data_IF_676112572480
#
_entry.id   IF_676112572480
#
_cell.length_a   1.000
_cell.length_b   1.000
_cell.length_c   1.000
_cell.angle_alpha   90.00
_cell.angle_beta   90.00
_cell.angle_gamma   90.00
#
_symmetry.space_group_name_H-M   'P 1'
#
loop_
_entity.id
_entity.type
_entity.pdbx_description
1 polymer ?
#
# COMPACT_ATOMS: atom_id res chain seq x y z
N UNK A 1 1.09 28.06 19.80
CA UNK A 1 0.18 29.13 18.99
C UNK A 1 -0.54 28.72 18.21
N UNK A 2 0.13 27.91 17.13
CA UNK A 2 -0.65 27.57 16.24
C UNK A 2 -2.45 26.42 16.43
N UNK A 3 -1.45 25.41 17.58
CA UNK A 3 -2.53 24.20 18.04
C UNK A 3 -3.45 25.41 18.93
N UNK A 4 -3.53 26.04 20.00
CA UNK A 4 -3.41 26.45 21.31
C UNK A 4 -4.35 27.76 21.15
N UNK A 5 -4.25 28.48 19.47
CA UNK A 5 -4.36 29.88 19.58
C UNK A 5 -3.48 30.77 20.00
N UNK A 6 -3.54 32.44 20.40
CA UNK A 6 -2.48 33.29 20.66
C UNK A 6 -2.30 33.55 22.34
N UNK A 7 -1.07 32.88 22.57
CA UNK A 7 -0.82 32.84 23.75
C UNK A 7 -0.18 34.00 25.08
N UNK A 8 -0.40 35.27 24.28
CA UNK A 8 0.10 36.45 25.03
C UNK A 8 -0.88 36.87 26.36
N UNK A 9 -2.02 37.12 25.84
CA UNK A 9 -2.59 37.04 27.09
C UNK A 9 -2.55 36.15 27.88
N UNK A 10 -2.42 34.52 27.68
CA UNK A 10 -2.51 33.85 28.70
C UNK A 10 -1.33 33.91 29.44
N UNK A 11 0.16 34.02 28.86
CA UNK A 11 1.29 34.42 29.11
C UNK A 11 1.05 35.54 30.32
N UNK A 12 0.36 36.54 30.02
CA UNK A 12 -0.09 37.78 31.36
C UNK A 12 -0.72 37.27 32.33
N UNK A 13 -1.79 36.67 31.67
CA UNK A 13 -2.49 36.43 33.02
C UNK A 13 -3.10 34.99 32.89
N UNK A 14 -2.42 33.84 33.56
CA UNK A 14 -2.08 32.62 32.91
C UNK A 14 -3.05 31.37 33.96
N UNK A 15 -3.85 32.25 35.05
CA UNK A 15 -4.52 31.58 35.90
C UNK A 15 -5.77 31.97 35.53
N UNK A 16 -6.51 32.95 34.92
CA UNK A 16 -7.42 33.11 34.25
C UNK A 16 -7.92 33.60 32.96
N UNK A 17 -6.83 33.53 32.17
CA UNK A 17 -7.11 33.11 30.40
C UNK A 17 -6.47 32.05 30.12
N UNK A 18 -7.38 30.99 29.84
CA UNK A 18 -6.59 29.89 28.87
C UNK A 18 -6.47 29.74 28.01
N UNK A 19 -5.21 28.81 27.13
CA UNK A 19 -5.24 28.64 25.94
C UNK A 19 -6.29 28.22 24.94
N UNK A 20 -6.29 28.05 23.95
CA UNK A 20 -7.60 27.14 22.91
C UNK A 20 -7.54 25.83 23.41
N UNK A 21 -8.18 24.80 24.01
CA UNK A 21 -8.12 23.25 24.85
C UNK A 21 -9.04 22.31 23.49
N UNK A 22 -9.93 23.19 23.11
CA UNK A 22 -10.92 21.96 22.17
C UNK A 22 -10.03 21.81 20.45
N UNK A 23 -9.05 21.44 20.73
CA UNK A 23 -8.61 21.24 19.56
C UNK A 23 -8.93 20.05 18.88
N UNK A 24 -9.70 20.42 17.55
CA UNK A 24 -10.49 19.51 16.80
C UNK A 24 -9.38 18.76 15.50
N UNK A 25 -9.97 18.14 14.80
CA UNK A 25 -8.90 17.66 13.40
C UNK A 25 -8.54 18.82 12.18
N UNK A 26 -9.24 19.84 12.25
CA UNK A 26 -9.17 21.13 11.53
C UNK A 26 -7.91 21.60 12.12
N UNK A 27 -7.54 21.89 13.09
CA UNK A 27 -6.21 22.36 13.13
C UNK A 27 -5.24 21.81 12.98
N UNK A 28 -4.74 20.02 12.90
CA UNK A 28 -4.46 19.60 12.06
C UNK A 28 -4.61 19.38 10.67
N UNK A 29 -5.11 20.46 10.05
CA UNK A 29 -5.82 20.11 8.93
C UNK A 29 -5.21 21.56 7.95
N UNK A 30 -5.13 22.54 8.78
CA UNK A 30 -4.30 23.42 8.64
C UNK A 30 -3.21 23.46 7.92
N UNK A 31 -2.15 22.36 8.30
CA UNK A 31 -1.08 22.20 7.68
C UNK A 31 -0.75 21.07 7.20
N UNK A 32 -2.21 19.75 7.32
CA UNK A 32 -1.91 18.25 7.33
C UNK A 32 -2.65 18.66 5.69
N UNK A 33 -2.99 19.61 4.99
CA UNK A 33 -3.55 19.51 4.15
C UNK A 33 -2.94 20.22 2.94
N UNK A 34 -3.57 20.10 1.32
CA UNK A 34 -2.93 21.17 0.34
C UNK A 34 -4.39 22.15 -0.31
N UNK A 35 -3.84 22.87 -0.53
CA UNK A 35 -5.16 23.69 -1.24
C UNK A 35 -4.32 25.53 -1.05
N UNK A 36 -4.84 26.08 -1.12
CA UNK A 36 -4.89 27.42 -1.35
C UNK A 36 -5.48 28.89 -0.56
N UNK A 37 -4.91 29.52 0.51
CA UNK A 37 -5.94 30.48 1.44
C UNK A 37 -5.71 31.76 0.41
N UNK A 38 -7.10 32.72 0.58
CA UNK A 38 -7.87 33.71 0.25
C UNK A 38 -6.35 34.87 -0.35
N UNK A 39 -5.05 34.65 0.21
CA UNK A 39 -4.10 35.64 -0.48
C UNK A 39 -2.98 34.93 -0.84
N UNK A 40 -3.09 33.68 -1.69
CA UNK A 40 -2.91 33.08 -2.62
C UNK A 40 -1.70 31.61 -1.92
N UNK A 41 -1.37 32.18 -0.34
CA UNK A 41 -0.45 30.94 -0.09
C UNK A 41 -1.13 30.11 -0.17
N UNK A 42 -0.14 28.49 0.68
CA UNK A 42 -0.54 27.32 0.11
C UNK A 42 -0.80 26.65 1.51
N UNK A 43 -1.20 27.46 2.83
CA UNK A 43 -1.43 27.36 3.83
C UNK A 43 -2.15 28.34 4.74
N UNK A 44 -3.33 28.24 5.48
CA UNK A 44 -4.24 29.17 5.97
C UNK A 44 -3.61 30.20 6.63
N UNK A 45 -3.42 31.72 6.43
CA UNK A 45 -2.69 32.53 7.03
C UNK A 45 -3.26 32.97 7.99
N UNK A 46 -5.18 32.76 8.07
CA UNK A 46 -5.88 33.83 9.00
C UNK A 46 -6.43 32.67 9.87
N UNK A 47 -6.33 31.32 9.75
CA UNK A 47 -6.78 30.31 10.63
C UNK A 47 -6.44 29.98 11.95
N UNK A 48 -7.62 30.27 13.16
CA UNK A 48 -7.35 29.87 14.20
C UNK A 48 -7.60 28.73 14.76
N UNK A 49 -7.43 27.87 15.78
CA UNK A 49 -7.98 27.07 16.44
C UNK A 49 -9.38 27.48 16.96
N UNK A 50 -10.14 26.92 16.75
CA UNK A 50 -12.19 26.94 16.62
C UNK A 50 -12.68 27.98 15.73
N UNK A 51 -12.05 28.09 14.48
CA UNK A 51 -12.98 28.70 13.34
C UNK A 51 -12.91 26.99 12.70
N UNK A 52 -13.88 27.75 11.49
CA UNK A 52 -14.00 26.64 10.37
C UNK A 52 -13.16 26.26 9.29
N UNK A 53 -12.33 25.79 9.40
CA UNK A 53 -10.85 25.73 8.80
C UNK A 53 -11.19 26.23 6.78
N UNK A 54 -13.09 25.46 6.12
CA UNK A 54 -13.23 26.27 5.03
C UNK A 54 -12.98 27.41 4.73
N UNK A 55 -13.60 28.11 5.84
CA UNK A 55 -13.84 29.72 5.62
C UNK A 55 -12.37 30.31 5.17
N UNK A 56 -11.49 29.83 5.47
CA UNK A 56 -9.49 29.80 5.72
C UNK A 56 -8.97 29.51 4.23
N UNK A 57 -9.22 28.47 3.95
CA UNK A 57 -8.34 27.61 3.21
C UNK A 57 -9.55 26.66 2.37
N UNK A 58 -9.50 26.61 0.47
CA UNK A 58 -9.69 26.08 0.00
C UNK A 58 -8.98 24.91 -0.35
N UNK A 59 -8.75 23.45 -0.09
CA UNK A 59 -8.70 22.22 -0.41
C UNK A 59 -8.12 21.84 -1.66
N UNK A 60 -6.90 21.52 -2.11
CA UNK A 60 -6.89 21.04 -3.43
C UNK A 60 -7.81 20.12 -4.20
N UNK A 61 -7.92 20.05 -5.27
CA UNK A 61 -9.24 18.64 -5.80
C UNK A 61 -8.86 18.36 -7.12
N UNK A 62 -7.75 19.37 -8.15
CA UNK A 62 -7.13 19.06 -8.98
C UNK A 62 -6.37 17.38 -9.16
N UNK A 63 -6.71 16.90 -10.72
CA UNK A 63 -5.64 15.71 -10.81
C UNK A 63 -4.52 15.56 -10.39
N UNK A 64 -3.61 16.50 -10.26
CA UNK A 64 -1.95 16.49 -9.82
C UNK A 64 -1.88 16.43 -8.21
N UNK A 65 -2.95 16.53 -7.46
CA UNK A 65 -3.09 16.67 -6.19
C UNK A 65 -4.22 15.41 -5.68
N UNK A 66 -4.78 15.22 -6.56
CA UNK A 66 -5.27 13.96 -5.72
C UNK A 66 -5.61 12.97 -6.87
N UNK A 67 -5.72 11.70 -6.34
CA UNK A 67 -6.25 10.40 -7.17
C UNK A 67 -7.82 10.66 -7.91
N UNK A 68 -8.33 9.80 -8.60
CA UNK A 68 -9.70 9.80 -9.09
C UNK A 68 -10.65 9.72 -8.22
N UNK A 69 -10.58 8.99 -7.08
CA UNK A 69 -10.95 8.74 -6.20
C UNK A 69 -11.63 9.75 -4.76
N UNK A 70 -10.58 11.19 -5.09
CA UNK A 70 -10.58 12.35 -4.42
C UNK A 70 -8.69 12.18 -3.13
N UNK A 71 -8.48 10.55 -3.26
CA UNK A 71 -7.93 10.83 -2.39
C UNK A 71 -6.28 10.91 -2.22
N UNK A 72 -5.38 11.38 -1.40
CA UNK A 72 -4.05 12.08 -1.87
C UNK A 72 -3.24 11.53 -2.28
N UNK A 73 -2.72 12.21 -3.70
CA UNK A 73 -1.31 12.16 -4.94
C UNK A 73 0.24 12.39 -4.13
N UNK A 74 -0.19 13.45 -2.82
CA UNK A 74 1.19 14.14 -2.47
C UNK A 74 1.31 14.08 -1.05
N UNK A 75 2.15 14.90 -0.61
CA UNK A 75 2.24 14.59 0.84
C UNK A 75 1.26 15.56 1.57
N UNK A 76 1.07 15.68 2.80
CA UNK A 76 0.47 16.64 3.50
C UNK A 76 -0.97 16.73 3.26
N UNK A 77 -1.32 15.60 3.00
CA UNK A 77 -3.04 15.43 2.61
C UNK A 77 -4.08 14.52 3.63
N UNK A 78 -2.93 13.97 4.82
CA UNK A 78 -3.85 13.11 5.82
C UNK A 78 -5.34 13.77 6.14
N UNK A 79 -5.15 14.74 6.21
CA UNK A 79 -6.71 16.13 6.89
C UNK A 79 -7.61 15.70 5.38
N UNK A 80 -7.39 15.49 4.34
CA UNK A 80 -8.38 15.96 3.28
C UNK A 80 -8.54 14.01 3.06
N UNK A 81 -7.75 13.00 3.33
CA UNK A 81 -8.22 11.77 3.27
C UNK A 81 -9.19 11.10 4.56
N UNK A 82 -8.66 11.95 5.95
CA UNK A 82 -9.45 11.64 6.74
C UNK A 82 -11.13 11.84 6.31
N UNK A 83 -11.31 12.77 5.61
CA UNK A 83 -12.76 13.46 5.76
C UNK A 83 -13.20 12.78 4.55
N UNK A 84 -12.37 11.74 3.85
CA UNK A 84 -13.62 10.83 2.73
C UNK A 84 -14.68 9.84 3.33
N UNK A 85 -14.55 10.28 4.88
CA UNK A 85 -16.12 9.30 5.44
C UNK A 85 -15.89 8.39 5.80
N UNK A 86 -14.60 7.60 6.22
CA UNK A 86 -14.89 6.53 6.95
C UNK A 86 -15.77 6.73 8.31
N UNK A 87 -15.64 5.20 9.01
CA UNK A 87 -16.28 5.36 10.16
C UNK A 87 -15.57 5.52 11.19
N UNK A 88 -14.82 5.29 11.49
CA UNK A 88 -13.76 6.66 11.84
C UNK A 88 -13.58 8.02 12.50
N UNK A 89 -13.74 8.27 11.00
CA UNK A 89 -13.84 10.09 11.10
C UNK A 89 -15.25 10.23 11.94
N UNK A 90 -16.13 9.42 11.44
CA UNK A 90 -17.44 9.68 12.14
C UNK A 90 -17.17 9.49 13.96
N UNK A 91 -16.33 9.12 14.13
CA UNK A 91 -16.56 8.65 15.95
C UNK A 91 -16.21 9.89 16.34
N UNK A 92 -17.04 10.28 17.75
CA UNK A 92 -16.88 11.43 18.17
C UNK A 92 -15.46 11.72 19.10
N UNK A 93 -14.86 10.79 19.75
CA UNK A 93 -13.37 10.17 20.42
C UNK A 93 -12.31 9.91 19.50
N UNK A 94 -12.64 10.28 18.28
CA UNK A 94 -11.77 10.06 16.74
C UNK A 94 -11.03 11.10 16.52
N UNK A 95 -9.71 11.31 16.83
CA UNK A 95 -8.93 12.24 15.75
C UNK A 95 -7.55 11.82 16.01
N UNK A 96 -6.43 13.05 14.95
CA UNK A 96 -5.33 12.91 14.99
C UNK A 96 -4.71 12.32 15.85
N UNK A 97 -4.61 13.38 17.55
CA UNK A 97 -4.35 12.81 18.51
C UNK A 97 -4.68 11.48 19.04
N UNK A 98 -5.61 10.44 18.63
CA UNK A 98 -5.94 9.38 19.18
C UNK A 98 -4.75 8.26 18.96
N UNK A 99 -3.97 8.85 17.68
CA UNK A 99 -2.57 8.06 17.36
C UNK A 99 -1.41 8.34 17.56
N UNK A 100 -1.44 9.90 17.05
CA UNK A 100 0.22 10.45 17.17
C UNK A 100 -0.08 11.01 18.57
N UNK A 101 1.11 11.42 18.68
CA UNK A 101 2.29 12.38 19.65
C UNK A 101 2.02 13.27 19.63
N UNK A 102 1.89 14.15 20.42
CA UNK A 102 2.09 16.33 19.64
C UNK A 102 2.99 17.05 20.87
N UNK A 103 2.79 16.09 22.11
CA UNK A 103 3.71 17.12 22.69
C UNK A 103 4.74 16.38 23.86
N UNK A 104 5.22 15.02 22.97
CA UNK A 104 6.23 14.13 23.50
C UNK A 104 6.67 13.51 22.35
N UNK A 105 7.92 13.02 22.32
CA UNK A 105 8.58 12.31 20.88
C UNK A 105 7.65 11.04 20.43
N UNK A 106 7.28 10.72 19.84
CA UNK A 106 7.02 9.16 19.81
C UNK A 106 8.14 8.22 19.27
N UNK A 107 7.75 6.81 18.93
CA UNK A 107 8.68 6.07 18.58
C UNK A 107 9.78 6.52 17.51
N UNK A 108 8.90 6.97 16.49
CA UNK A 108 9.14 7.24 15.10
C UNK A 108 8.91 8.29 14.76
N UNK A 109 9.48 8.45 13.24
CA UNK A 109 9.02 9.87 12.80
C UNK A 109 7.64 10.55 12.29
N UNK A 110 6.78 8.98 11.85
CA UNK A 110 5.45 9.32 12.07
C UNK A 110 4.69 9.96 13.60
N UNK A 111 5.59 10.50 14.87
CA UNK A 111 5.07 10.21 16.15
C UNK A 111 3.79 9.75 16.64
N UNK A 112 3.98 8.60 16.30
CA UNK A 112 2.92 7.37 16.28
C UNK A 112 2.81 6.94 18.37
N UNK A 113 2.07 6.70 18.45
CA UNK A 113 1.48 6.31 20.34
C UNK A 113 2.43 5.32 21.17
N UNK A 114 2.29 4.27 19.33
CA UNK A 114 2.78 2.53 20.07
C UNK A 114 3.78 2.42 18.71
N UNK A 115 4.32 1.66 19.16
CA UNK A 115 5.98 1.54 18.24
C UNK A 115 5.54 -0.09 17.84
N UNK A 116 4.32 -0.50 18.35
CA UNK A 116 3.62 -1.76 17.08
C UNK A 116 2.44 -1.03 16.54
N UNK A 117 2.74 -0.69 15.48
CA UNK A 117 1.27 0.09 14.71
C UNK A 117 0.10 -0.87 14.75
N UNK A 118 -0.06 -1.99 14.49
CA UNK A 118 -1.28 -3.21 14.76
C UNK A 118 -2.08 -2.77 16.48
N UNK A 119 -1.04 -2.53 17.71
CA UNK A 119 -1.54 -2.25 18.44
C UNK A 119 -2.51 -0.94 18.74
N UNK A 120 -1.67 0.31 17.66
CA UNK A 120 -3.11 1.14 17.78
C UNK A 120 -4.67 0.53 17.61
N UNK A 121 -4.27 -0.34 16.30
CA UNK A 121 -5.43 -0.28 15.65
C UNK A 121 -6.44 -1.61 16.29
N UNK A 122 -5.74 -2.21 16.96
CA UNK A 122 -6.67 -3.58 17.61
C UNK A 122 -7.47 -3.15 19.00
N UNK A 123 -6.36 -1.56 19.34
CA UNK A 123 -6.71 -1.13 20.77
C UNK A 123 -8.43 -1.08 20.49
N UNK A 124 -9.00 -0.73 19.78
CA UNK A 124 -10.37 -0.19 18.82
C UNK A 124 -10.94 -1.77 18.50
N UNK A 125 -10.40 -2.59 17.40
CA UNK A 125 -10.75 -3.42 16.58
C UNK A 125 -10.27 -4.59 17.25
N UNK A 126 -10.43 -5.03 18.70
CA UNK A 126 -10.00 -5.77 19.17
C UNK A 126 -10.39 -7.34 18.35
N UNK A 127 -12.08 -7.29 18.07
CA UNK A 127 -11.81 -8.90 17.23
C UNK A 127 -11.28 -9.25 16.19
N UNK A 128 -10.62 -8.37 15.84
CA UNK A 128 -9.57 -7.87 14.25
C UNK A 128 -8.48 -8.71 14.40
N UNK A 129 -7.67 -8.66 15.61
CA UNK A 129 -6.65 -8.66 16.07
C UNK A 129 -5.62 -10.08 15.75
N UNK A 130 -6.44 -11.13 15.57
CA UNK A 130 -6.11 -12.24 14.32
C UNK A 130 -6.09 -12.28 12.99
N UNK A 131 -5.14 -11.00 12.94
CA UNK A 131 -4.44 -11.02 11.40
C UNK A 131 -4.69 -12.33 10.15
N UNK A 132 -4.55 -13.65 10.61
CA UNK A 132 -4.90 -14.74 10.12
C UNK A 132 -6.47 -15.14 9.42
N UNK A 133 -7.26 -14.90 10.81
CA UNK A 133 -8.40 -14.76 10.37
C UNK A 133 -9.14 -13.28 9.33
N UNK A 134 -8.70 -12.33 9.75
CA UNK A 134 -8.76 -11.12 8.94
C UNK A 134 -8.35 -10.88 7.82
N UNK A 135 -7.34 -11.78 7.41
CA UNK A 135 -6.75 -12.20 5.30
C UNK A 135 -6.52 -13.52 5.41
N UNK A 136 -7.91 -14.42 5.19
CA UNK A 136 -7.39 -15.88 4.96
C UNK A 136 -6.99 -16.12 4.12
N UNK A 137 -6.72 -15.59 2.91
CA UNK A 137 -6.47 -16.17 1.82
C UNK A 137 -4.57 -15.82 1.86
N UNK A 138 -3.93 -14.91 3.03
CA UNK A 138 -2.61 -14.71 3.26
C UNK A 138 -2.18 -15.49 3.73
N UNK A 139 -2.30 -17.15 3.87
CA UNK A 139 -1.52 -18.05 4.91
C UNK A 139 -0.63 -18.29 4.60
N UNK A 140 -0.63 -18.02 3.35
CA UNK A 140 1.00 -18.68 2.68
C UNK A 140 2.30 -17.90 3.06
N UNK A 141 1.81 -16.30 2.86
CA UNK A 141 2.57 -15.16 3.15
C UNK A 141 2.35 -15.21 4.50
N UNK A 142 1.63 -15.21 5.62
CA UNK A 142 1.98 -15.34 6.95
C UNK A 142 3.40 -16.00 7.63
N UNK A 143 4.02 -15.67 8.05
CA UNK A 143 5.28 -16.27 8.70
C UNK A 143 6.65 -15.87 7.70
N UNK A 144 6.58 -15.54 6.63
CA UNK A 144 7.43 -15.05 5.92
C UNK A 144 7.82 -13.35 5.79
N UNK A 145 6.72 -12.81 6.39
CA UNK A 145 6.60 -11.25 6.42
C UNK A 145 5.80 -11.00 7.39
N UNK A 146 5.90 -9.90 8.31
CA UNK A 146 4.62 -9.24 9.03
C UNK A 146 3.72 -8.47 8.13
N UNK A 147 2.48 -8.34 8.71
CA UNK A 147 1.31 -7.99 8.10
C UNK A 147 1.18 -6.88 9.49
N UNK A 148 1.42 -5.51 8.66
CA UNK A 148 0.15 -4.13 9.40
C UNK A 148 -1.13 -4.21 8.90
N UNK A 149 -2.09 -3.48 9.49
CA UNK A 149 -3.44 -2.88 9.54
C UNK A 149 -3.04 -1.79 8.36
N UNK A 150 -1.93 -0.97 8.05
CA UNK A 150 -1.85 -0.13 7.10
C UNK A 150 -1.44 -0.62 5.99
N UNK A 151 -1.04 -2.04 6.18
CA UNK A 151 -0.84 -2.43 4.69
C UNK A 151 -2.23 -2.33 3.30
N UNK A 152 -2.77 -2.23 4.02
CA UNK A 152 -4.35 -2.65 3.52
C UNK A 152 -5.27 -1.67 3.56
N UNK A 153 -5.41 -1.20 4.97
CA UNK A 153 -6.38 0.04 4.95
C UNK A 153 -5.88 1.47 5.23
N UNK A 154 -4.42 1.80 4.98
CA UNK A 154 -3.55 3.02 4.80
C UNK A 154 -2.74 2.77 4.04
N UNK A 155 -3.06 2.19 2.53
CA UNK A 155 -1.95 2.12 1.77
C UNK A 155 -1.33 3.06 1.33
N UNK A 156 0.16 2.95 1.42
CA UNK A 156 1.07 3.42 0.36
C UNK A 156 0.81 3.72 -0.99
N UNK A 157 0.01 5.47 -1.49
CA UNK A 157 -0.46 5.82 -2.36
C UNK A 157 0.00 7.29 -3.19
N UNK A 158 -0.06 8.20 -1.67
CA UNK A 158 1.09 9.43 -1.70
C UNK A 158 2.19 9.76 -2.41
N UNK A 159 2.40 10.18 -2.78
CA UNK A 159 4.15 10.93 -3.04
C UNK A 159 4.84 12.20 -2.20
N UNK A 160 5.60 12.03 -1.06
CA UNK A 160 6.55 13.06 -0.79
C UNK A 160 7.84 13.13 -1.70
N UNK A 161 8.60 12.12 -1.27
CA UNK A 161 10.50 12.40 -1.98
C UNK A 161 10.50 11.19 -2.71
N UNK A 162 9.85 9.94 -2.29
CA UNK A 162 10.04 8.60 -2.92
C UNK A 162 8.88 8.32 -3.64
N UNK A 163 8.41 7.80 -4.48
CA UNK A 163 6.95 7.71 -5.38
C UNK A 163 6.24 6.64 -4.58
N UNK A 164 5.10 6.77 -4.00
CA UNK A 164 4.45 5.80 -3.17
C UNK A 164 4.92 5.36 -1.94
N UNK A 165 5.35 7.01 -1.34
CA UNK A 165 5.78 6.60 -0.03
C UNK A 165 5.17 7.07 1.31
N UNK A 166 4.19 7.98 1.03
CA UNK A 166 3.30 8.22 2.11
C UNK A 166 1.96 7.20 1.95
N UNK A 167 1.27 6.85 3.37
CA UNK A 167 0.51 6.32 3.36
C UNK A 167 -0.94 6.92 3.44
N UNK A 168 -2.07 6.97 3.17
CA UNK A 168 -2.87 7.48 3.18
C UNK A 168 -3.68 7.41 4.13
N UNK A 169 -4.83 8.32 4.52
CA UNK A 169 -5.41 8.09 5.61
C UNK A 169 -6.70 8.31 5.66
N UNK A 170 -7.31 8.26 4.57
CA UNK A 170 -8.92 7.42 4.67
C UNK A 170 -9.40 6.16 4.98
N UNK A 171 -8.36 5.64 5.95
CA UNK A 171 -8.84 4.24 6.61
C UNK A 171 -9.36 3.19 5.90
N UNK A 172 -10.01 3.19 4.69
CA UNK A 172 -10.93 2.29 4.08
C UNK A 172 -10.77 1.16 3.72
N UNK A 173 -11.87 0.63 3.12
CA UNK A 173 -11.55 -0.81 3.09
C UNK A 173 -11.26 -1.10 1.69
N UNK A 174 -10.31 -1.59 1.62
CA UNK A 174 -9.54 -2.48 0.44
C UNK A 174 -10.25 -1.99 -1.01
N UNK A 175 -10.22 -1.20 -2.07
CA UNK A 175 -10.95 -1.63 -3.40
C UNK A 175 -10.09 -1.36 -4.41
N UNK A 176 -9.84 -2.75 -5.08
CA UNK A 176 -9.30 -2.42 -6.61
C UNK A 176 -10.24 -3.09 -7.28
N UNK A 177 -11.72 -2.59 -7.08
CA UNK A 177 -12.86 -1.97 -7.44
C UNK A 177 -12.65 -1.24 -8.85
N UNK A 178 -12.53 -0.04 -7.49
CA UNK A 178 -11.79 1.42 -7.88
C UNK A 178 -11.02 1.87 -8.92
N UNK A 179 -9.78 0.58 -8.65
CA UNK A 179 -9.01 0.91 -9.66
C UNK A 179 -9.12 0.78 -11.00
N UNK A 180 -10.08 -0.67 -11.48
CA UNK A 180 -10.69 -0.74 -12.47
C UNK A 180 -11.31 0.28 -12.97
N UNK A 181 -12.32 0.66 -12.42
CA UNK A 181 -13.32 1.76 -12.68
C UNK A 181 -12.90 3.10 -13.64
N UNK A 182 -11.56 3.10 -12.73
CA UNK A 182 -11.05 4.84 -12.78
C UNK A 182 -9.72 4.23 -14.28
N UNK A 183 -9.78 2.95 -14.72
CA UNK A 183 -8.77 2.95 -15.44
C UNK A 183 -7.72 2.45 -15.53
N UNK A 184 -7.32 2.01 -14.77
CA UNK A 184 -6.08 0.89 -14.00
C UNK A 184 -5.45 1.44 -13.13
N UNK A 185 -4.24 1.28 -12.67
CA UNK A 185 -3.04 1.55 -11.58
C UNK A 185 -2.49 2.59 -11.51
N UNK A 186 -2.10 3.03 -12.72
CA UNK A 186 -1.53 4.48 -13.43
C UNK A 186 -2.90 5.71 -13.03
N UNK A 187 -4.13 5.35 -12.89
CA UNK A 187 -4.90 6.29 -12.66
C UNK A 187 -5.44 6.37 -11.18
N UNK A 188 -5.43 4.96 -11.05
CA UNK A 188 -5.66 4.92 -9.74
C UNK A 188 -5.72 3.81 -8.81
N UNK A 189 -4.18 3.56 -7.77
CA UNK A 189 -3.33 2.44 -7.48
C UNK A 189 -4.43 1.99 -6.34
N UNK A 190 -3.72 1.15 -5.56
CA UNK A 190 -4.78 0.17 -4.64
C UNK A 190 -3.44 -0.78 -3.43
N UNK A 191 -4.23 -1.13 -2.76
CA UNK A 191 -3.46 -1.92 -1.27
C UNK A 191 -2.78 -3.07 -1.92
N UNK A 192 -4.29 -4.02 -2.24
CA UNK A 192 -3.41 -5.03 -3.26
C UNK A 192 -2.21 -5.12 -4.15
N UNK A 193 -2.41 -4.30 -4.80
CA UNK A 193 -0.84 -3.98 -5.82
C UNK A 193 0.34 -3.77 -4.95
N UNK A 194 0.11 -3.28 -4.22
CA UNK A 194 1.72 -2.47 -3.56
C UNK A 194 2.47 -3.61 -3.36
N UNK A 195 1.41 -5.07 -3.04
CA UNK A 195 2.60 -6.30 -2.63
C UNK A 195 2.47 -7.36 -3.77
N UNK A 196 1.48 -7.55 -4.45
CA UNK A 196 1.10 -8.23 -5.77
C UNK A 196 1.10 -7.53 -6.81
N UNK A 197 2.73 -7.57 -7.91
CA UNK A 197 2.42 -7.12 -9.06
C UNK A 197 3.67 -8.13 -9.54
N UNK A 198 3.01 -9.30 -9.72
CA UNK A 198 3.61 -10.39 -10.85
C UNK A 198 2.43 -10.21 -11.71
N UNK A 199 3.01 -11.10 -12.81
CA UNK A 199 1.97 -10.82 -14.40
C UNK A 199 0.89 -12.22 -13.94
N UNK A 200 -0.24 -11.46 -14.07
CA UNK A 200 -1.68 -11.87 -13.64
C UNK A 200 -2.12 -11.64 -12.60
N UNK A 201 -1.39 -10.93 -11.47
CA UNK A 201 -1.71 -10.13 -10.66
C UNK A 201 -2.41 -8.94 -10.88
N UNK A 202 -2.73 -8.66 -11.42
CA UNK A 202 -4.04 -7.14 -11.75
C UNK A 202 -4.84 -6.45 -11.00
N UNK A 203 -5.21 -5.28 -10.88
CA UNK A 203 -6.42 -5.10 -10.05
C UNK A 203 -7.95 -6.15 -10.42
N UNK A 204 -8.03 -6.52 -11.77
CA UNK A 204 -9.08 -7.61 -12.02
C UNK A 204 -8.67 -9.01 -10.90
N UNK A 205 -7.67 -9.54 -11.36
CA UNK A 205 -7.41 -10.48 -10.45
C UNK A 205 -7.87 -9.92 -8.48
N UNK A 206 -7.23 -8.58 -8.09
CA UNK A 206 -7.51 -8.57 -6.75
C UNK A 206 -8.85 -8.35 -6.78
N UNK A 207 -9.76 -7.61 -7.35
CA UNK A 207 -11.24 -7.59 -7.29
C UNK A 207 -12.17 -9.24 -7.07
N UNK A 208 -11.45 -10.33 -8.14
CA UNK A 208 -11.75 -11.24 -8.08
C UNK A 208 -11.44 -12.02 -6.37
N UNK A 209 -10.62 -12.14 -6.25
CA UNK A 209 -9.89 -12.85 -4.90
C UNK A 209 -10.73 -12.35 -3.82
N UNK A 210 -10.67 -10.96 -3.83
CA UNK A 210 -11.62 -10.24 -2.49
C UNK A 210 -13.40 -10.44 -2.34
N UNK A 211 -13.84 -10.37 -4.36
CA UNK A 211 -15.11 -10.95 -4.33
C UNK A 211 -15.54 -12.28 -3.25
N UNK A 212 -14.99 -13.53 -3.65
CA UNK A 212 -15.24 -15.01 -3.09
C UNK A 212 -15.34 -14.73 -1.76
N UNK A 213 -14.78 -13.96 -0.80
CA UNK A 213 -14.80 -14.37 0.62
C UNK A 213 -16.21 -13.21 0.99
N UNK A 214 -16.39 -12.32 0.54
CA UNK A 214 -17.57 -11.07 0.55
C UNK A 214 -19.08 -11.68 0.09
N UNK A 215 -18.25 -12.90 -0.68
CA UNK A 215 -20.16 -14.01 -0.72
C UNK A 215 -20.31 -15.09 0.30
N UNK A 216 -19.20 -15.28 0.47
CA UNK A 216 -19.48 -16.75 1.59
C UNK A 216 -19.37 -16.39 2.95
N UNK A 217 -19.23 -14.94 3.19
CA UNK A 217 -18.66 -14.69 4.68
C UNK A 217 -18.95 -12.98 4.71
N UNK A 218 -20.58 -12.55 4.60
CA UNK A 218 -20.91 -11.42 4.29
C UNK A 218 -21.13 -10.10 5.54
N UNK A 219 -20.21 -9.40 5.50
CA UNK A 219 -19.99 -8.31 6.16
C UNK A 219 -20.59 -7.91 6.88
N UNK A 220 -20.44 -8.32 8.69
CA UNK A 220 -21.55 -7.82 9.95
C UNK A 220 -21.51 -5.74 9.43
N UNK A 221 -21.76 -5.88 9.72
CA UNK A 221 -21.97 -4.18 10.51
C UNK A 221 -21.14 -3.74 11.65
N UNK A 222 -19.85 -3.10 10.61
CA UNK A 222 -19.03 -2.67 11.22
C UNK A 222 -17.46 -3.26 11.78
N UNK A 223 -17.37 -4.56 10.33
CA UNK A 223 -16.42 -5.14 10.48
C UNK A 223 -17.05 -5.98 8.68
N UNK A 224 -16.12 -6.55 8.17
CA UNK A 224 -15.83 -7.19 6.79
C UNK A 224 -15.89 -9.25 7.04
N UNK A 225 -15.29 -9.10 8.38
CA UNK A 225 -15.64 -9.55 8.36
C UNK A 225 -15.67 -10.63 9.50
N UNK A 226 -17.24 -11.03 10.05
CA UNK A 226 -18.05 -11.43 11.36
C UNK A 226 -17.20 -12.53 11.73
N UNK A 227 -17.39 -13.18 13.36
CA UNK A 227 -16.44 -13.98 13.99
C UNK A 227 -17.00 -15.71 12.92
N UNK A 228 -17.07 -15.82 11.49
CA UNK A 228 -17.35 -16.92 10.76
C UNK A 228 -16.37 -17.93 11.20
N UNK A 229 -16.70 -19.42 10.86
CA UNK A 229 -15.92 -20.28 10.72
C UNK A 229 -14.39 -20.48 10.22
N UNK A 230 -13.19 -20.70 10.71
CA UNK A 230 -12.22 -20.52 10.26
C UNK A 230 -11.71 -21.11 9.08
N UNK A 231 -12.26 -20.14 8.08
CA UNK A 231 -11.98 -20.28 6.49
C UNK A 231 -10.43 -21.08 5.93
N UNK A 232 -11.21 -22.68 6.23
CA UNK A 232 -10.24 -22.95 4.73
C UNK A 232 -9.96 -22.43 3.67
N UNK A 233 -9.25 -21.87 3.39
CA UNK A 233 -8.55 -21.61 1.40
C UNK A 233 -9.80 -22.17 0.73
N UNK A 234 -10.22 -21.37 -0.39
CA UNK A 234 -11.18 -22.30 -1.28
C UNK A 234 -10.09 -22.46 -2.19
N UNK A 235 -10.59 -23.38 -2.97
CA UNK A 235 -9.57 -23.92 -4.49
C UNK A 235 -9.55 -22.22 -5.16
N UNK A 236 -7.95 -22.54 -5.53
CA UNK A 236 -7.96 -20.87 -6.41
C UNK A 236 -9.00 -20.44 -7.32
N UNK A 237 -9.54 -19.48 -7.62
CA UNK A 237 -10.72 -19.45 -8.64
C UNK A 237 -10.12 -19.75 -10.17
N UNK A 238 -11.17 -20.61 -10.13
CA UNK A 238 -10.89 -21.42 -11.63
C UNK A 238 -10.20 -20.27 -12.54
N UNK A 239 -8.91 -20.87 -12.96
CA UNK A 239 -8.40 -19.41 -13.67
C UNK A 239 -8.26 -18.59 -14.60
N UNK A 240 -9.03 -17.45 -14.29
CA UNK A 240 -8.60 -16.58 -15.42
C UNK A 240 -7.24 -16.91 -15.83
N UNK A 241 -6.77 -16.91 -16.82
CA UNK A 241 -5.27 -17.07 -17.81
C UNK A 241 -4.43 -16.18 -16.87
N UNK A 242 -3.63 -16.18 -15.71
CA UNK A 242 -2.61 -15.59 -15.30
C UNK A 242 -1.98 -15.45 -16.33
N UNK A 243 -1.72 -14.18 -16.96
CA UNK A 243 -1.27 -13.85 -18.09
C UNK A 243 0.10 -13.15 -17.92
N UNK A 244 1.03 -14.54 -17.89
CA UNK A 244 2.25 -14.75 -17.06
C UNK A 244 2.72 -15.33 -16.31
N UNK A 245 1.84 -16.36 -16.04
CA UNK A 245 3.10 -17.41 -15.91
C UNK A 245 3.60 -17.27 -16.86
N UNK A 246 4.83 -17.22 -16.70
CA UNK A 246 5.82 -18.01 -17.62
C UNK A 246 5.79 -19.38 -17.41
N UNK A 247 5.82 -19.87 -18.45
CA UNK A 247 5.35 -21.13 -18.56
C UNK A 247 6.19 -22.20 -17.69
N UNK A 248 5.60 -22.79 -16.69
CA UNK A 248 6.14 -23.24 -15.69
C UNK A 248 7.15 -24.21 -16.69
N UNK A 249 8.36 -23.64 -16.30
CA UNK A 249 9.79 -24.68 -16.22
C UNK A 249 9.34 -25.76 -16.06
N UNK A 250 8.44 -27.04 -16.00
CA UNK A 250 8.59 -28.20 -15.45
C UNK A 250 9.83 -28.39 -15.46
N UNK A 251 10.74 -29.00 -14.25
CA UNK A 251 11.06 -29.82 -14.69
C UNK A 251 11.89 -30.58 -16.14
N UNK A 252 10.45 -31.27 -16.83
CA UNK A 252 10.62 -31.39 -17.75
C UNK A 252 11.46 -30.32 -18.96
N UNK A 253 11.24 -29.00 -18.85
CA UNK A 253 11.10 -28.10 -19.75
C UNK A 253 13.32 -27.58 -19.26
N UNK A 254 13.39 -27.89 -18.13
CA UNK A 254 14.70 -27.57 -17.98
C UNK A 254 15.80 -28.58 -18.03
N UNK A 255 15.12 -29.96 -17.71
CA UNK A 255 15.82 -31.22 -18.25
C UNK A 255 15.93 -31.36 -19.91
N UNK A 256 15.31 -31.01 -20.63
CA UNK A 256 14.84 -30.99 -22.11
C UNK A 256 16.04 -29.65 -22.78
N UNK A 257 16.04 -29.00 -22.10
CA UNK A 257 17.03 -27.39 -23.01
C UNK A 257 18.60 -28.26 -22.06
N UNK A 258 18.74 -28.71 -20.76
CA UNK A 258 20.25 -29.76 -20.42
C UNK A 258 20.40 -30.89 -21.64
N UNK A 259 19.43 -31.40 -22.01
CA UNK A 259 19.59 -32.77 -22.88
C UNK A 259 19.80 -32.00 -24.19
N UNK A 260 19.16 -31.28 -24.46
CA UNK A 260 19.45 -30.24 -25.71
C UNK A 260 20.95 -29.75 -26.37
N UNK A 261 21.26 -28.81 -25.03
CA UNK A 261 22.56 -28.38 -24.99
C UNK A 261 23.69 -29.73 -24.63
N UNK A 262 23.08 -31.01 -24.31
CA UNK A 262 24.06 -31.55 -23.93
C UNK A 262 24.67 -32.39 -25.38
N UNK A 263 23.22 -32.79 -26.01
CA UNK A 263 23.60 -32.73 -27.10
C UNK A 263 24.37 -32.41 -28.40
N UNK A 264 24.13 -31.06 -28.09
CA UNK A 264 25.03 -29.94 -28.93
C UNK A 264 26.24 -29.88 -28.71
N UNK A 265 26.68 -29.84 -27.35
CA UNK A 265 28.23 -30.22 -26.91
C UNK A 265 28.51 -32.08 -27.33
N UNK A 266 27.72 -33.07 -27.49
CA UNK A 266 28.33 -33.86 -27.69
C UNK A 266 28.46 -33.99 -29.54
N UNK A 267 27.26 -33.47 -30.34
CA UNK A 267 27.43 -33.13 -31.66
C UNK A 267 29.32 -32.75 -32.00
N UNK A 268 29.10 -31.19 -31.11
CA UNK A 268 30.37 -30.23 -31.40
C UNK A 268 31.76 -30.99 -31.11
N UNK A 269 31.82 -32.16 -30.28
CA UNK A 269 32.91 -32.63 -29.52
C UNK A 269 33.15 -33.88 -30.88
N UNK A 270 31.43 -34.88 -30.94
CA UNK A 270 32.21 -35.57 -32.40
C UNK A 270 32.64 -35.03 -33.67
N UNK A 271 31.97 -33.70 -33.97
CA UNK A 271 32.37 -33.10 -34.44
C UNK A 271 33.91 -33.02 -35.04
N UNK A 272 34.52 -31.90 -34.11
CA UNK A 272 35.67 -31.72 -33.67
C UNK A 272 36.85 -32.69 -33.33
N UNK A 273 36.10 -34.43 -33.07
CA UNK A 273 36.88 -35.54 -32.97
C UNK A 273 37.31 -36.07 -34.65
N UNK A 274 35.71 -36.00 -35.12
CA UNK A 274 35.80 -36.07 -36.49
C UNK A 274 37.14 -35.74 -37.56
N UNK A 275 36.90 -34.25 -37.55
CA UNK A 275 37.65 -33.17 -37.74
C UNK A 275 39.29 -33.67 -37.68
N UNK A 276 39.38 -33.29 -36.22
CA UNK A 276 40.83 -33.81 -35.92
C UNK A 276 41.22 -35.03 -36.55
N UNK A 277 40.98 -36.03 -36.50
CA UNK A 277 40.94 -37.30 -36.91
C UNK A 277 41.34 -37.19 -38.39
N UNK A 278 40.61 -36.75 -38.98
CA UNK A 278 40.70 -36.49 -40.38
C UNK A 278 41.68 -35.26 -41.08
N UNK A 279 42.50 -34.64 -40.12
CA UNK A 279 43.31 -33.69 -40.45
C UNK A 279 44.45 -34.39 -40.13
N UNK A 280 44.32 -35.51 -38.88
CA UNK A 280 45.59 -36.07 -38.42
C UNK A 280 45.79 -37.08 -40.10
N UNK A 281 45.05 -37.95 -40.14
CA UNK A 281 44.68 -38.68 -41.29
C UNK A 281 45.47 -37.99 -42.88
N UNK A 282 45.10 -36.70 -42.86
CA UNK A 282 45.81 -36.09 -43.63
C UNK A 282 46.82 -35.52 -43.73
N UNK A 283 47.41 -35.17 -42.61
CA UNK A 283 49.01 -35.00 -41.87
C UNK A 283 49.72 -36.19 -42.25
N UNK A 284 49.08 -37.43 -41.79
CA UNK A 284 49.81 -38.53 -41.32
C UNK A 284 50.08 -39.41 -42.91
N UNK A 285 49.16 -38.74 -43.89
CA UNK A 285 49.50 -39.19 -45.53
C UNK A 285 50.51 -37.96 -46.18
N UNK A 286 50.39 -36.96 -45.65
CA UNK A 286 51.33 -35.78 -45.63
C UNK A 286 53.16 -36.18 -45.84
N UNK A 287 53.24 -37.23 -44.40
CA UNK A 287 54.09 -37.82 -44.11
C UNK A 287 54.61 -38.84 -44.59
N UNK A 288 54.22 -39.58 -45.39
CA UNK A 288 54.22 -40.91 -45.86
C UNK A 288 54.64 -40.44 -47.39
N UNK A 289 54.83 -39.36 -47.96
CA UNK A 289 55.37 -39.40 -49.18
C UNK A 289 56.39 -37.79 -49.34
N UNK A 290 57.27 -38.10 -48.36
CA UNK A 290 58.17 -37.17 -48.03
C UNK A 290 59.31 -38.13 -47.30
#
# INVERSE_FOLDING_TARGET
ESCHGPGAAHASDPENVKPFAAVDAQVCGACHSRGTAPDGHPFPTTYKPGDALVDHFTFATDESSVWADGSAKLNHQQYTDWQMGSTMQQAPDMSCITCHNVHEAGPGPSQLKDVEENALCISCHAPQAAIVTHTPFHEAALGKRDFNCSDCHMPTMATSAVPYDIHNHSLLQPDPQGTIDHGGLEAMPNACNNCHMRPGEDPAWAAQTIAYPKELAPPVAGGFFGPGPTPTSPPPPTPMAAAGQAPIVSDEMEIREWIRWALFAMAGFIGFMVFAWAFYKLRARGESHA
#
